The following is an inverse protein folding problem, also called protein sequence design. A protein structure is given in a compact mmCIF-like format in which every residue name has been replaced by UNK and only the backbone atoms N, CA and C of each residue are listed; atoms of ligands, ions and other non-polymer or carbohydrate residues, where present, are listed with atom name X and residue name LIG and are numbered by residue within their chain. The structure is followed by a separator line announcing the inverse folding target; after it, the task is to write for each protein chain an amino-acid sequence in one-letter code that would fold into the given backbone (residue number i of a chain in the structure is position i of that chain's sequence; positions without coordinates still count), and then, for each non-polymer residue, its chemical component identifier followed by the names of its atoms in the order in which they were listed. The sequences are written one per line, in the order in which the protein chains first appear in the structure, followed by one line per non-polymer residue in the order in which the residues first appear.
data_IF_531703788195
#
_entry.id   IF_531703788195
#
_cell.length_a   1.000
_cell.length_b   1.000
_cell.length_c   1.000
_cell.angle_alpha   90.00
_cell.angle_beta   90.00
_cell.angle_gamma   90.00
#
_symmetry.space_group_name_H-M   'P 1'
#
loop_
_entity.id
_entity.type
_entity.pdbx_description
1 polymer ?
#
# COMPACT_ATOMS: atom_id res chain seq x y z
N UNK A 1 15.22 -13.12 -10.38
CA UNK A 1 14.65 -12.41 -9.19
C UNK A 1 14.87 -11.49 -9.80
N UNK A 2 13.62 -10.64 -10.17
CA UNK A 2 13.04 -9.40 -10.54
C UNK A 2 13.30 -8.37 -9.63
N UNK A 3 14.21 -7.58 -9.72
CA UNK A 3 14.89 -6.39 -8.66
C UNK A 3 13.98 -5.06 -8.50
N UNK A 4 12.99 -4.91 -9.87
CA UNK A 4 12.22 -3.69 -10.04
C UNK A 4 10.98 -4.02 -9.10
N UNK A 5 10.23 -4.50 -8.72
CA UNK A 5 9.28 -4.86 -7.85
C UNK A 5 9.60 -4.28 -6.27
N UNK A 6 10.59 -5.00 -5.84
CA UNK A 6 11.17 -4.36 -4.53
C UNK A 6 11.51 -3.13 -4.41
N UNK A 7 12.17 -2.19 -5.22
CA UNK A 7 11.96 -0.46 -5.00
C UNK A 7 10.83 -0.09 -4.88
N UNK A 8 9.53 -0.34 -5.60
CA UNK A 8 8.31 0.00 -5.85
C UNK A 8 7.56 0.28 -4.62
N UNK A 9 7.83 -0.44 -3.50
CA UNK A 9 7.55 -1.27 -1.78
C UNK A 9 7.53 0.40 -1.30
N UNK A 10 9.20 0.57 -1.30
CA UNK A 10 9.76 1.37 -0.51
C UNK A 10 9.51 2.74 -1.05
N UNK A 11 9.35 2.96 -1.97
CA UNK A 11 9.38 4.54 -2.41
C UNK A 11 8.62 5.14 -2.73
N UNK A 12 6.87 4.08 -3.17
CA UNK A 12 5.85 4.62 -3.94
C UNK A 12 4.36 4.59 -3.08
N UNK A 13 4.64 3.67 -1.56
CA UNK A 13 3.17 3.52 -1.40
C UNK A 13 3.68 3.92 0.52
N UNK A 14 2.87 4.96 0.85
CA UNK A 14 2.58 5.37 2.04
C UNK A 14 2.61 4.68 3.57
N UNK A 15 2.95 4.83 4.53
CA UNK A 15 2.77 4.06 5.56
C UNK A 15 1.54 4.32 6.29
N UNK A 16 0.38 2.96 5.93
CA UNK A 16 -0.80 3.51 6.93
C UNK A 16 -0.87 3.86 8.46
N UNK A 17 -1.78 5.19 8.65
CA UNK A 17 -1.60 5.09 10.01
C UNK A 17 -2.58 4.66 10.56
N UNK A 18 -2.84 4.58 12.31
CA UNK A 18 -4.10 4.22 12.61
C UNK A 18 -5.04 4.22 12.46
N UNK A 19 -5.07 5.64 11.79
CA UNK A 19 -6.18 6.16 11.31
C UNK A 19 -7.12 5.42 10.15
N UNK A 20 -6.39 5.57 9.43
CA UNK A 20 -6.63 4.59 7.91
C UNK A 20 -6.90 3.03 8.49
N UNK A 21 -6.09 2.75 9.46
CA UNK A 21 -6.66 1.46 9.93
C UNK A 21 -8.12 0.65 10.73
N UNK A 22 -8.18 2.41 11.30
CA UNK A 22 -9.76 2.31 11.77
C UNK A 22 -11.25 2.96 10.72
N UNK A 23 -10.15 3.48 9.61
CA UNK A 23 -11.15 3.90 8.92
C UNK A 23 -11.71 2.90 7.53
N UNK A 24 -10.52 1.66 8.22
CA UNK A 24 -10.63 0.70 6.62
C UNK A 24 -11.53 -0.77 7.11
N UNK A 25 -12.67 -1.17 6.99
CA UNK A 25 -13.52 -2.12 8.00
C UNK A 25 -12.50 -3.10 7.40
N UNK A 26 -11.79 -3.43 7.16
CA UNK A 26 -11.20 -4.19 6.79
C UNK A 26 -9.52 -4.66 7.35
N UNK A 27 -9.22 -4.44 8.69
CA UNK A 27 -8.47 -5.13 9.29
C UNK A 27 -7.89 -6.18 9.16
N UNK A 28 -8.20 -7.32 8.14
CA UNK A 28 -7.36 -8.51 8.00
C UNK A 28 -7.03 -8.53 6.62
N UNK A 29 -5.62 -8.70 6.56
CA UNK A 29 -4.88 -9.19 5.46
C UNK A 29 -5.22 -10.32 4.66
N UNK A 30 -5.97 -10.53 3.47
CA UNK A 30 -6.80 -11.19 2.53
C UNK A 30 -5.11 -12.08 2.08
N UNK A 31 -4.27 -11.95 2.40
CA UNK A 31 -2.87 -12.46 1.76
C UNK A 31 -2.68 -13.42 2.57
N UNK A 32 -2.69 -13.14 3.63
CA UNK A 32 -2.15 -13.78 4.89
C UNK A 32 -3.35 -14.54 5.90
N UNK A 33 -4.11 -13.72 5.79
CA UNK A 33 -5.49 -14.44 6.58
C UNK A 33 -5.37 -13.30 8.08
N UNK A 34 -4.12 -12.71 8.50
CA UNK A 34 -4.21 -12.22 9.38
C UNK A 34 -3.68 -10.55 10.07
N UNK A 35 -4.01 -10.30 11.01
CA UNK A 35 -5.03 -9.19 11.43
C UNK A 35 -3.85 -7.79 11.34
N UNK A 36 -3.86 -6.69 10.60
CA UNK A 36 -3.07 -5.49 10.29
C UNK A 36 -3.20 -4.96 11.59
N UNK A 37 -2.01 -4.92 12.22
CA UNK A 37 -1.53 -3.78 13.30
C UNK A 37 -0.53 -3.27 13.24
N UNK A 38 -0.61 -2.13 13.71
CA UNK A 38 0.59 -1.13 13.35
C UNK A 38 1.84 -1.36 14.51
N UNK A 39 3.04 -0.87 14.31
CA UNK A 39 4.41 -1.23 14.97
C UNK A 39 4.16 -0.42 16.18
N UNK A 40 3.79 -0.92 17.62
CA UNK A 40 3.74 -0.06 18.88
C UNK A 40 3.07 -0.74 19.79
N UNK A 41 1.33 -1.25 18.49
CA UNK A 41 0.52 -1.40 19.47
C UNK A 41 0.55 -3.25 20.16
N UNK A 42 1.44 -3.71 20.46
CA UNK A 42 2.07 -4.91 21.17
C UNK A 42 2.05 -5.75 20.06
N UNK A 43 2.25 -5.76 18.67
CA UNK A 43 2.68 -6.56 17.29
C UNK A 43 4.25 -7.05 17.90
N UNK A 44 4.44 -8.51 17.58
CA UNK A 44 5.75 -9.07 17.17
C UNK A 44 6.56 -8.60 16.27
N UNK A 45 7.90 -7.97 16.52
CA UNK A 45 8.85 -7.30 15.50
C UNK A 45 9.07 -8.50 14.18
N UNK A 46 7.96 -8.41 13.41
CA UNK A 46 8.32 -9.08 12.25
C UNK A 46 8.34 -8.71 10.85
N UNK A 47 8.42 -9.42 10.01
CA UNK A 47 8.56 -8.35 8.73
C UNK A 47 7.11 -8.36 8.03
N UNK A 48 6.19 -8.31 8.92
CA UNK A 48 4.78 -7.97 8.58
C UNK A 48 4.60 -6.88 9.13
N UNK A 49 5.14 -6.16 10.20
CA UNK A 49 4.99 -4.93 10.75
C UNK A 49 4.54 -3.96 10.21
N UNK A 50 5.44 -3.42 9.04
CA UNK A 50 4.88 -2.63 8.73
C UNK A 50 3.66 -2.90 7.50
N UNK A 51 3.04 -1.64 7.46
CA UNK A 51 1.14 -2.03 6.60
C UNK A 51 1.35 -0.61 5.53
N UNK A 52 1.44 -1.05 4.37
CA UNK A 52 1.42 -0.03 3.46
C UNK A 52 0.28 -0.09 2.68
N UNK A 53 -0.58 1.53 2.36
CA UNK A 53 -1.86 1.97 1.85
C UNK A 53 -1.17 1.73 0.37
N UNK A 54 -2.27 1.15 -0.65
CA UNK A 54 -2.21 1.60 -2.08
C UNK A 54 -2.47 2.30 -2.79
N UNK A 55 -2.40 3.25 -3.59
CA UNK A 55 -3.60 4.16 -4.08
C UNK A 55 -4.63 3.96 -4.16
N UNK A 56 -4.90 2.69 -4.25
CA UNK A 56 -6.36 1.96 -4.56
C UNK A 56 -7.12 2.19 -2.91
N UNK A 57 -6.48 2.97 -1.97
CA UNK A 57 -6.84 2.89 -0.63
C UNK A 57 -6.58 1.53 0.16
N UNK A 58 -6.29 0.22 -0.28
CA UNK A 58 -6.28 -0.99 0.28
C UNK A 58 -4.95 -1.06 1.33
N UNK A 59 -4.87 -1.53 1.95
CA UNK A 59 -4.22 -1.59 3.15
C UNK A 59 -3.36 -3.18 3.23
N UNK A 60 -2.05 -3.46 3.04
CA UNK A 60 -1.61 -4.67 2.91
C UNK A 60 -0.18 -4.52 3.84
N UNK A 61 0.21 -5.57 4.34
CA UNK A 61 1.52 -5.70 5.19
C UNK A 61 2.56 -5.94 4.02
N UNK A 62 4.09 -5.20 4.60
CA UNK A 62 4.91 -5.23 3.84
C UNK A 62 5.42 -6.64 3.16
N UNK A 63 5.27 -7.09 4.06
CA UNK A 63 6.36 -8.78 3.46
C UNK A 63 5.24 -9.49 2.52
N UNK A 64 3.87 -9.55 2.99
CA UNK A 64 2.61 -10.02 2.01
C UNK A 64 1.99 -9.38 0.48
N UNK A 65 2.21 -8.10 0.58
CA UNK A 65 2.53 -7.73 -0.37
C UNK A 65 3.46 -7.30 -1.55
N UNK A 66 4.60 -7.69 -0.59
CA UNK A 66 6.29 -8.32 -1.82
C UNK A 66 6.34 -9.30 -2.13
N UNK A 67 5.44 -10.33 -1.25
CA UNK A 67 5.32 -11.69 -2.10
C UNK A 67 4.66 -11.70 -3.27
N UNK A 68 3.47 -11.07 -2.84
CA UNK A 68 2.09 -10.64 -3.51
C UNK A 68 2.79 -10.13 -5.36
N UNK A 69 3.35 -9.05 -5.07
CA UNK A 69 4.25 -8.57 -5.91
C UNK A 69 4.98 -8.83 -6.97
N UNK A 70 5.79 -9.90 -6.18
CA UNK A 70 6.93 -10.70 -7.48
C UNK A 70 5.67 -11.83 -8.60
N UNK A 71 4.95 -11.97 -8.07
CA UNK A 71 3.85 -12.70 -8.77
C UNK A 71 2.78 -11.35 -9.81
N UNK A 72 1.97 -10.99 -9.65
CA UNK A 72 1.60 -9.71 -9.93
C UNK A 72 1.27 -8.37 -9.54
N UNK A 73 1.42 -7.38 -10.17
CA UNK A 73 1.40 -5.86 -9.66
C UNK A 73 -0.02 -5.14 -9.60
N UNK A 74 -1.12 -6.28 -9.27
CA UNK A 74 -2.49 -5.56 -9.11
C UNK A 74 -2.80 -5.36 -7.51
N UNK A 75 -3.83 -5.06 -7.44
CA UNK A 75 -4.30 -4.83 -6.26
C UNK A 75 -4.77 -6.57 -5.67
N UNK A 76 -4.78 -7.09 -4.72
CA UNK A 76 -5.53 -8.50 -4.21
C UNK A 76 -6.99 -8.28 -4.11
N UNK A 77 -7.23 -6.82 -3.32
CA UNK A 77 -8.79 -6.54 -3.40
C UNK A 77 -9.43 -6.21 -4.76
N UNK A 78 -8.87 -5.32 -5.44
CA UNK A 78 -9.83 -4.65 -6.41
C UNK A 78 -9.12 -4.79 -7.76
N UNK A 79 -8.19 -5.98 -7.97
CA UNK A 79 -7.43 -5.93 -9.38
C UNK A 79 -6.91 -4.39 -9.68
N UNK A 80 -6.86 -3.28 -9.45
CA UNK A 80 -6.63 -2.44 -10.22
C UNK A 80 -4.93 -2.79 -10.36
N UNK A 81 -4.50 -1.98 -11.23
CA UNK A 81 -3.07 -1.72 -11.87
C UNK A 81 -2.49 -0.92 -10.94
N UNK A 82 -1.55 -1.16 -9.72
CA UNK A 82 -0.86 -0.06 -8.35
C UNK A 82 -0.07 0.63 -9.25
N UNK A 83 0.70 -0.37 -10.35
CA UNK A 83 1.63 0.80 -10.78
C UNK A 83 1.52 2.07 -11.85
N UNK A 84 0.30 1.68 -12.53
CA UNK A 84 -0.34 2.40 -13.29
C UNK A 84 -0.89 3.46 -12.32
N UNK A 85 -1.84 3.43 -11.82
CA UNK A 85 -2.44 4.35 -10.46
C UNK A 85 -1.27 5.06 -9.99
N UNK A 86 -0.48 4.46 -9.33
CA UNK A 86 0.83 5.24 -8.35
C UNK A 86 1.56 7.08 -9.79
N UNK A 87 1.54 6.04 -10.66
CA UNK A 87 2.20 7.24 -11.90
C UNK A 87 1.14 8.53 -12.28
N UNK A 88 -0.25 7.42 -12.18
CA UNK A 88 -1.98 8.70 -12.51
C UNK A 88 -1.62 9.86 -11.09
N UNK A 89 -0.87 9.28 -9.96
CA UNK A 89 -1.19 10.51 -8.89
C UNK A 89 -0.03 11.17 -8.62
N UNK A 90 1.00 10.60 -9.91
CA UNK A 90 2.47 11.49 -9.28
C UNK A 90 1.85 12.74 -10.60
N UNK A 91 1.44 12.10 -11.76
CA UNK A 91 0.70 13.00 -12.65
C UNK A 91 -0.44 14.22 -12.68
N UNK A 92 -1.03 14.00 -11.62
CA UNK A 92 -2.06 14.44 -11.12
C UNK A 92 -1.96 15.29 -9.79
N UNK A 93 -0.81 14.96 -9.15
CA UNK A 93 -0.08 16.07 -8.41
C UNK A 93 0.11 17.06 -8.93
N UNK A 94 1.20 17.09 -10.06
CA UNK A 94 1.60 17.95 -10.80
C UNK A 94 0.42 19.02 -11.45
N UNK A 95 -0.84 18.56 -11.48
CA UNK A 95 -1.64 19.37 -12.30
C UNK A 95 -2.56 20.21 -11.15
N UNK A 96 -2.51 20.00 -9.61
CA UNK A 96 -3.40 20.35 -8.40
C UNK A 96 -3.16 21.68 -8.30
N UNK A 97 -1.50 22.04 -8.45
CA UNK A 97 -0.65 23.27 -8.48
C UNK A 97 -1.03 24.41 -9.57
N UNK A 98 -1.95 24.30 -10.23
CA UNK A 98 -2.34 25.07 -11.65
C UNK A 98 -3.82 25.70 -12.13
N UNK A 99 -4.83 25.33 -10.84
CA UNK A 99 -6.12 25.49 -10.56
C UNK A 99 -6.56 26.22 -9.52
N UNK A 100 -5.38 27.24 -9.09
CA UNK A 100 -6.02 27.81 -8.24
C UNK A 100 -5.57 29.52 -8.06
N UNK A 101 -5.73 30.07 -9.85
CA UNK A 101 -5.57 31.43 -9.86
C UNK A 101 -6.79 31.41 -10.84
N UNK A 102 -8.06 31.37 -10.47
CA UNK A 102 -9.38 32.29 -10.97
C UNK A 102 -10.08 33.03 -10.05
#
# INVERSE_FOLDING_TARGET
MSRRAIRYMNTVFRDATSEDLTASSDTVCIICREDMQLPGAGSQLNQNTALKRLPCSHIFHVGCLRSWFQRQQTCPTCRMDVIRQARQQELQGSQAQQQGLH
#
